data_IF_992904026509
#
_entry.id   IF_992904026509
#
_cell.length_a   1.000
_cell.length_b   1.000
_cell.length_c   1.000
_cell.angle_alpha   90.00
_cell.angle_beta   90.00
_cell.angle_gamma   90.00
#
_symmetry.space_group_name_H-M   'P 1'
#
loop_
_entity.id
_entity.type
_entity.pdbx_description
1 polymer ?
#
# COMPACT_ATOMS: atom_id res chain seq x y z
N UNK A 1 -21.11 39.33 -10.10
CA UNK A 1 -19.93 38.13 -10.08
C UNK A 1 -21.19 37.24 -10.55
N UNK A 2 -21.11 36.59 -11.13
CA UNK A 2 -21.85 35.27 -11.45
C UNK A 2 -21.18 34.64 -11.01
N UNK A 3 -21.69 33.03 -10.59
CA UNK A 3 -21.23 31.91 -10.22
C UNK A 3 -21.74 31.31 -11.38
N UNK A 4 -20.85 30.43 -12.13
CA UNK A 4 -21.36 29.52 -13.75
C UNK A 4 -22.15 28.11 -12.44
N UNK A 5 -23.83 28.25 -13.32
CA UNK A 5 -24.46 26.96 -12.74
C UNK A 5 -23.54 26.02 -12.86
N UNK A 6 -23.40 25.00 -11.59
CA UNK A 6 -23.39 23.27 -12.09
C UNK A 6 -24.64 23.24 -12.09
N UNK A 7 -24.54 21.77 -13.23
CA UNK A 7 -25.62 21.45 -13.81
C UNK A 7 -26.44 20.48 -12.46
N UNK A 8 -27.19 20.29 -12.61
CA UNK A 8 -27.62 18.95 -11.32
C UNK A 8 -27.81 17.83 -12.39
N UNK A 9 -26.68 17.22 -12.54
CA UNK A 9 -26.55 15.77 -13.09
C UNK A 9 -25.85 15.17 -13.53
N UNK A 10 -24.44 15.75 -12.89
CA UNK A 10 -23.20 15.63 -13.60
C UNK A 10 -22.38 14.56 -12.21
N UNK A 11 -22.49 12.98 -11.85
CA UNK A 11 -21.84 12.22 -11.32
C UNK A 11 -20.46 12.40 -11.43
N UNK A 12 -20.00 13.08 -10.75
CA UNK A 12 -18.75 13.21 -11.01
C UNK A 12 -17.89 11.98 -10.58
N UNK A 13 -17.26 11.34 -11.39
CA UNK A 13 -15.88 10.14 -11.20
C UNK A 13 -15.68 9.90 -9.65
N UNK A 14 -15.92 8.69 -8.50
CA UNK A 14 -15.84 8.60 -7.49
C UNK A 14 -14.27 8.76 -7.05
N UNK A 15 -13.95 9.72 -6.70
CA UNK A 15 -12.62 10.15 -6.01
C UNK A 15 -11.71 8.98 -5.95
N UNK A 16 -10.72 8.79 -6.77
CA UNK A 16 -9.74 7.87 -5.95
C UNK A 16 -8.39 8.31 -5.16
N UNK A 17 -8.05 7.63 -3.98
CA UNK A 17 -6.78 8.37 -3.31
C UNK A 17 -5.86 8.50 -4.46
N UNK A 18 -4.84 9.03 -4.55
CA UNK A 18 -4.03 9.60 -5.44
C UNK A 18 -2.46 9.66 -4.45
N UNK A 19 -1.57 9.33 -5.41
CA UNK A 19 -0.50 9.51 -4.80
C UNK A 19 0.35 10.37 -5.91
N UNK A 20 1.12 11.54 -5.64
CA UNK A 20 1.82 12.44 -6.26
C UNK A 20 3.47 12.22 -6.19
N UNK A 21 3.91 11.69 -6.83
CA UNK A 21 5.80 12.04 -6.40
C UNK A 21 6.25 12.41 -7.78
N UNK A 22 7.33 13.66 -7.83
CA UNK A 22 8.01 14.13 -8.59
C UNK A 22 8.83 12.71 -9.17
N UNK A 23 9.08 13.08 -10.05
CA UNK A 23 10.03 11.84 -11.19
C UNK A 23 11.15 11.81 -10.77
N UNK A 24 11.84 10.31 -11.77
CA UNK A 24 12.73 9.75 -10.57
C UNK A 24 14.18 11.06 -10.60
N UNK A 25 14.19 11.45 -9.11
CA UNK A 25 15.47 12.22 -9.05
C UNK A 25 16.97 11.47 -8.33
N UNK A 26 17.70 12.22 -7.75
CA UNK A 26 19.04 11.58 -7.63
C UNK A 26 18.62 10.48 -6.28
N UNK A 27 19.89 10.14 -5.85
CA UNK A 27 19.63 8.79 -5.05
C UNK A 27 21.23 8.97 -4.45
N UNK A 28 21.25 9.57 -2.80
CA UNK A 28 22.32 8.78 -2.85
C UNK A 28 22.87 7.05 -2.36
N UNK A 29 23.91 7.52 -2.94
CA UNK A 29 24.45 5.54 -2.62
C UNK A 29 24.26 5.34 -1.18
N UNK A 30 24.84 5.70 -0.33
CA UNK A 30 24.68 5.59 1.17
C UNK A 30 23.62 5.21 1.91
N UNK A 31 22.43 6.06 1.58
CA UNK A 31 21.42 6.17 1.48
C UNK A 31 20.75 4.87 1.20
N UNK A 32 20.95 4.67 0.09
CA UNK A 32 20.33 3.03 -0.62
C UNK A 32 20.78 1.89 0.22
N UNK A 33 22.25 2.07 0.37
CA UNK A 33 23.09 0.64 1.21
C UNK A 33 22.90 0.53 2.50
N UNK A 34 22.25 1.57 3.44
CA UNK A 34 21.71 1.37 4.72
C UNK A 34 20.08 1.73 4.76
N UNK A 35 19.31 1.49 3.61
CA UNK A 35 18.09 1.86 3.43
C UNK A 35 17.32 1.03 4.31
N UNK A 36 17.34 -0.09 4.40
CA UNK A 36 16.87 -1.36 5.58
C UNK A 36 17.12 -1.01 6.85
N UNK A 37 18.06 -0.37 7.20
CA UNK A 37 18.85 0.03 8.39
C UNK A 37 17.87 1.03 9.09
N UNK A 38 18.34 2.29 8.14
CA UNK A 38 17.18 3.08 8.13
C UNK A 38 15.57 3.29 8.27
N UNK A 39 15.39 2.03 8.01
CA UNK A 39 13.89 1.91 7.81
C UNK A 39 13.56 1.20 8.81
N UNK A 40 14.41 0.68 10.01
CA UNK A 40 13.65 -0.12 11.32
C UNK A 40 13.71 0.49 12.53
N UNK A 41 13.58 1.88 12.63
CA UNK A 41 12.26 2.78 13.71
C UNK A 41 10.85 3.08 13.02
N UNK A 42 11.11 3.41 11.62
CA UNK A 42 9.73 3.48 10.79
C UNK A 42 8.53 2.32 10.86
N UNK A 43 9.36 1.19 10.76
CA UNK A 43 8.67 -0.22 10.93
C UNK A 43 7.98 -0.68 12.31
N UNK A 44 9.00 -0.06 13.07
CA UNK A 44 8.40 -0.04 14.79
C UNK A 44 7.40 1.03 15.07
N UNK A 45 6.97 2.55 14.20
CA UNK A 45 5.93 2.70 14.67
C UNK A 45 5.00 2.78 14.11
N UNK A 46 5.21 2.25 12.40
CA UNK A 46 3.90 2.12 11.64
C UNK A 46 3.45 0.46 12.65
N UNK A 47 4.03 -0.35 12.98
CA UNK A 47 3.40 -1.57 13.66
C UNK A 47 2.89 -0.90 14.98
N UNK A 48 3.28 -0.14 16.04
CA UNK A 48 2.64 0.32 16.95
C UNK A 48 1.58 1.18 16.38
N UNK A 49 1.42 2.35 15.52
CA UNK A 49 0.51 3.31 14.90
C UNK A 49 -0.52 2.69 14.06
N UNK A 50 -0.24 1.42 13.69
CA UNK A 50 -0.95 0.26 12.76
C UNK A 50 -1.66 -0.69 13.46
N UNK A 51 -1.79 -0.76 14.82
CA UNK A 51 -2.30 -1.13 15.86
C UNK A 51 -3.33 -0.46 16.38
N UNK A 52 -3.04 0.86 16.60
CA UNK A 52 -3.72 1.69 16.70
C UNK A 52 -5.06 2.27 15.83
N UNK A 53 -4.50 2.13 14.37
CA UNK A 53 -5.14 2.14 13.23
C UNK A 53 -6.51 1.10 13.26
N UNK A 54 -6.01 -0.18 13.37
CA UNK A 54 -6.88 -1.18 13.63
C UNK A 54 -7.94 -1.00 14.24
N UNK A 55 -7.78 -1.14 15.95
CA UNK A 55 -8.72 -0.81 16.51
C UNK A 55 -9.50 0.84 16.14
N UNK A 56 -8.98 1.93 15.83
CA UNK A 56 -10.10 3.35 15.23
C UNK A 56 -10.50 2.51 13.81
N UNK A 57 -10.19 1.84 13.07
CA UNK A 57 -11.10 1.44 11.45
C UNK A 57 -11.55 0.52 12.48
N UNK A 58 -11.83 -0.49 13.30
CA UNK A 58 -13.14 -0.99 13.73
C UNK A 58 -13.89 -0.51 14.74
N UNK A 59 -13.66 0.58 15.24
CA UNK A 59 -14.75 1.86 15.68
C UNK A 59 -15.42 2.77 14.66
N UNK A 60 -14.53 2.98 13.33
CA UNK A 60 -14.61 3.76 12.70
C UNK A 60 -16.32 2.76 11.44
N UNK A 61 -15.50 1.14 11.35
CA UNK A 61 -16.53 0.35 10.72
C UNK A 61 -17.88 0.49 11.44
N UNK A 62 -18.18 0.45 12.58
CA UNK A 62 -19.66 0.60 13.41
C UNK A 62 -19.84 1.69 13.01
N UNK A 63 -19.28 2.96 13.08
CA UNK A 63 -19.70 4.62 13.11
C UNK A 63 -20.35 4.61 11.46
N UNK A 64 -19.33 4.31 10.64
CA UNK A 64 -20.22 4.12 9.27
C UNK A 64 -21.26 3.40 8.93
N UNK A 65 -21.47 2.10 9.51
CA UNK A 65 -22.55 1.55 8.81
C UNK A 65 -24.19 2.31 9.84
N UNK A 66 -24.00 3.05 10.69
CA UNK A 66 -24.94 4.13 10.92
C UNK A 66 -24.64 5.04 10.52
N UNK A 67 -23.80 6.27 10.49
CA UNK A 67 -23.77 7.42 9.30
C UNK A 67 -23.67 7.53 8.53
N UNK A 68 -22.72 6.52 7.72
CA UNK A 68 -22.62 6.60 6.28
C UNK A 68 -21.01 7.32 6.13
N UNK A 69 -20.63 7.77 7.09
CA UNK A 69 -19.15 8.46 7.23
C UNK A 69 -18.38 8.03 8.29
N UNK A 70 -16.97 8.57 8.15
CA UNK A 70 -16.17 8.40 9.73
C UNK A 70 -16.71 9.75 10.58
N UNK A 71 -15.98 9.48 11.63
CA UNK A 71 -16.23 10.59 12.27
C UNK A 71 -14.94 11.44 12.04
N UNK A 72 -14.62 12.37 11.89
CA UNK A 72 -13.43 13.30 12.34
C UNK A 72 -12.35 12.92 12.50
N UNK A 73 -12.34 12.72 13.83
CA UNK A 73 -10.98 12.38 14.45
C UNK A 73 -10.61 11.46 13.93
N UNK A 74 -11.65 10.18 13.91
CA UNK A 74 -10.92 8.63 12.80
C UNK A 74 -10.66 8.81 11.54
N UNK A 75 -11.01 9.45 11.02
CA UNK A 75 -10.73 10.00 9.63
C UNK A 75 -9.41 10.31 9.41
N UNK A 76 -8.93 11.82 10.03
CA UNK A 76 -7.66 12.66 10.40
C UNK A 76 -6.75 11.32 10.85
N UNK A 77 -6.77 10.44 11.93
CA UNK A 77 -5.86 9.62 12.07
C UNK A 77 -5.67 8.69 11.44
N UNK A 78 -6.99 7.87 10.39
CA UNK A 78 -6.56 7.05 9.35
C UNK A 78 -5.96 7.77 8.18
N UNK A 79 -5.85 8.84 7.84
CA UNK A 79 -5.65 9.58 6.71
C UNK A 79 -4.24 9.80 7.10
N UNK A 80 -3.86 10.39 8.50
CA UNK A 80 -2.22 10.43 8.56
C UNK A 80 -1.58 8.73 8.59
N UNK A 81 -1.92 8.00 9.55
CA UNK A 81 -1.03 6.77 9.36
C UNK A 81 -1.33 6.19 7.53
N UNK A 82 -2.14 6.51 6.59
CA UNK A 82 -2.29 5.57 5.38
C UNK A 82 -1.03 6.83 4.80
N UNK A 83 -1.25 8.30 4.89
CA UNK A 83 -0.25 8.68 4.29
C UNK A 83 1.21 8.92 4.63
N UNK A 84 1.84 8.35 6.20
CA UNK A 84 2.68 8.07 6.67
C UNK A 84 3.04 6.85 6.11
N UNK A 85 2.17 5.85 6.22
CA UNK A 85 2.64 4.59 5.44
C UNK A 85 3.30 4.28 3.97
N UNK A 86 2.35 5.29 3.24
CA UNK A 86 2.87 5.46 2.13
C UNK A 86 3.80 6.53 1.69
N UNK A 87 4.41 7.62 2.49
CA UNK A 87 5.49 8.36 2.44
C UNK A 87 7.05 7.05 2.51
N UNK A 88 6.42 6.04 3.97
CA UNK A 88 7.80 4.84 3.87
C UNK A 88 7.44 3.69 2.97
N UNK A 89 6.18 3.86 2.33
CA UNK A 89 6.78 2.58 1.18
C UNK A 89 7.50 3.17 -0.36
N UNK A 90 6.85 4.53 -0.06
CA UNK A 90 7.86 5.24 -1.46
C UNK A 90 9.14 5.24 -1.06
N UNK A 91 9.51 5.64 0.30
CA UNK A 91 10.96 5.49 0.35
C UNK A 91 11.77 4.37 0.08
N UNK A 92 10.88 3.12 0.85
CA UNK A 92 11.61 1.36 0.91
C UNK A 92 11.13 1.61 -0.31
N UNK A 93 11.01 1.79 -1.49
CA UNK A 93 10.57 1.26 -2.93
C UNK A 93 11.29 2.30 -4.01
N UNK A 94 12.74 2.82 -2.99
CA UNK A 94 13.22 3.84 -4.00
C UNK A 94 12.74 4.47 -5.11
N UNK A 95 11.81 5.24 -4.59
CA UNK A 95 10.57 6.51 -4.98
C UNK A 95 11.76 7.54 -4.77
N UNK A 96 11.92 7.61 -4.03
CA UNK A 96 12.30 8.68 -2.82
C UNK A 96 13.75 8.73 -2.43
N UNK A 97 14.58 9.83 -1.87
CA UNK A 97 15.74 9.77 -1.58
C UNK A 97 15.45 10.54 0.00
N UNK A 98 14.50 11.37 -0.16
CA UNK A 98 14.66 12.31 1.13
C UNK A 98 14.00 11.49 2.56
N UNK A 99 14.42 10.93 3.60
CA UNK A 99 13.93 10.32 4.22
C UNK A 99 12.76 10.66 5.20
N UNK A 100 11.72 9.95 5.31
CA UNK A 100 10.00 10.06 5.73
C UNK A 100 10.21 10.94 7.02
N UNK A 101 9.51 12.18 6.95
CA UNK A 101 9.32 12.28 8.92
C UNK A 101 8.10 11.76 9.69
N UNK A 102 8.19 11.28 10.51
CA UNK A 102 7.38 10.40 11.36
C UNK A 102 6.18 11.30 11.73
N UNK A 103 5.03 10.57 11.04
CA UNK A 103 3.49 10.73 11.92
C UNK A 103 3.13 12.14 11.60
N UNK A 104 3.43 12.09 10.08
CA UNK A 104 3.17 14.46 9.98
C UNK A 104 2.24 14.27 8.72
N UNK A 105 1.71 15.36 8.66
CA UNK A 105 1.16 15.68 6.97
C UNK A 105 1.92 16.13 6.04
N UNK A 106 3.42 16.19 6.38
CA UNK A 106 4.43 16.61 5.11
C UNK A 106 4.55 17.84 5.07
N UNK A 107 4.20 19.09 4.87
CA UNK A 107 3.97 20.25 3.94
C UNK A 107 5.46 19.99 2.80
N UNK A 108 5.66 20.21 2.02
CA UNK A 108 6.72 19.92 0.66
C UNK A 108 7.56 18.26 1.23
N UNK A 109 7.25 17.67 1.01
CA UNK A 109 7.75 16.10 1.37
C UNK A 109 7.13 16.01 -0.67
N UNK A 110 8.08 15.30 -0.92
CA UNK A 110 7.73 14.72 -2.53
C UNK A 110 6.69 14.00 -2.75
N UNK A 111 6.71 13.02 -1.71
CA UNK A 111 5.09 12.07 -1.58
C UNK A 111 3.75 12.83 -0.97
N UNK A 112 3.03 13.40 -2.28
CA UNK A 112 1.93 14.03 -2.23
C UNK A 112 0.84 13.18 -1.86
N UNK A 113 0.31 12.89 -0.85
CA UNK A 113 -1.21 11.79 -1.04
C UNK A 113 -2.40 12.52 -0.88
N UNK A 114 -3.28 12.54 -1.44
CA UNK A 114 -4.86 12.93 -1.89
C UNK A 114 -5.51 11.69 -1.17
N UNK A 115 -5.95 12.06 0.17
CA UNK A 115 -6.91 11.24 0.59
C UNK A 115 -8.18 12.10 0.65
N UNK A 116 -9.52 11.78 0.33
CA UNK A 116 -10.46 12.75 0.97
C UNK A 116 -11.82 11.86 1.67
N UNK A 117 -11.83 11.54 2.80
CA UNK A 117 -12.93 11.01 3.32
C UNK A 117 -14.04 11.92 3.00
N UNK A 118 -15.31 10.76 2.53
CA UNK A 118 -16.14 11.05 2.19
C UNK A 118 -17.48 10.22 3.07
N UNK A 119 -18.64 10.23 1.94
CA UNK A 119 -19.70 9.33 2.02
C UNK A 119 -19.02 7.95 1.77
N UNK A 120 -19.77 6.68 3.15
CA UNK A 120 -19.60 5.41 2.27
C UNK A 120 -21.05 5.21 2.19
N UNK A 121 -20.79 3.90 1.09
CA UNK A 121 -21.67 3.15 0.82
C UNK A 121 -22.41 1.93 2.24
N UNK A 122 -22.95 1.63 2.96
CA UNK A 122 -23.42 1.06 4.07
C UNK A 122 -23.24 -0.55 3.79
N UNK A 123 -23.82 -0.88 2.82
CA UNK A 123 -23.32 -2.06 2.30
C UNK A 123 -22.45 -2.53 1.91
N UNK A 124 -21.65 -1.93 1.43
CA UNK A 124 -19.81 -1.89 1.22
C UNK A 124 -19.10 -1.59 2.32
N UNK A 125 -19.51 -1.33 3.52
CA UNK A 125 -18.70 -0.88 4.63
C UNK A 125 -19.36 -2.41 5.50
N UNK A 126 -20.50 -2.84 4.94
CA UNK A 126 -20.85 -4.34 5.60
C UNK A 126 -19.95 -5.47 5.39
N UNK A 127 -19.83 -5.42 3.89
CA UNK A 127 -19.08 -6.54 3.20
C UNK A 127 -17.44 -5.81 3.23
N UNK A 128 -17.42 -5.02 3.49
CA UNK A 128 -15.79 -4.63 3.33
C UNK A 128 -14.70 -5.57 3.51
N UNK A 129 -15.09 -6.54 4.64
CA UNK A 129 -14.06 -7.17 4.48
C UNK A 129 -13.95 -8.64 3.39
N UNK A 130 -15.09 -8.87 2.94
CA UNK A 130 -15.29 -9.22 1.95
C UNK A 130 -14.81 -8.96 0.42
N UNK A 131 -15.19 -7.73 0.09
CA UNK A 131 -14.69 -7.28 -0.68
C UNK A 131 -13.17 -6.66 -1.04
N UNK A 132 -12.43 -6.68 0.20
CA UNK A 132 -11.35 -5.98 0.14
C UNK A 132 -10.37 -7.09 -0.33
N UNK A 133 -11.21 -8.55 -0.45
CA UNK A 133 -9.86 -9.66 -0.66
C UNK A 133 -9.62 -9.73 -1.96
N UNK A 134 -10.27 -9.40 -2.91
CA UNK A 134 -9.70 -9.48 -4.20
C UNK A 134 -8.92 -8.29 -4.58
N UNK A 135 -9.19 -7.18 -3.88
CA UNK A 135 -7.98 -6.36 -4.10
C UNK A 135 -6.52 -6.65 -2.98
N UNK A 136 -6.41 -6.90 -1.99
CA UNK A 136 -5.76 -6.87 -1.07
C UNK A 136 -4.96 -9.00 -1.66
N UNK A 137 -5.69 -9.47 -2.32
CA UNK A 137 -4.72 -10.29 -3.13
C UNK A 137 -3.79 -10.03 -4.38
N UNK A 138 -4.53 -8.95 -4.74
CA UNK A 138 -3.94 -7.66 -6.30
C UNK A 138 -2.40 -7.50 -5.22
N UNK A 139 -2.39 -6.80 -3.76
CA UNK A 139 -1.63 -6.51 -3.04
C UNK A 139 -0.64 -6.84 -3.11
N UNK A 140 -1.32 -8.01 -2.66
CA UNK A 140 -0.19 -9.42 -1.93
C UNK A 140 0.94 -9.52 -3.27
N UNK A 141 0.30 -10.08 -3.40
CA UNK A 141 0.84 -10.48 -5.61
C UNK A 141 2.01 -9.08 -5.93
N UNK A 142 1.77 -7.91 -5.85
CA UNK A 142 2.75 -7.04 -6.14
C UNK A 142 3.79 -7.12 -5.03
N UNK A 143 3.66 -6.99 -3.83
CA UNK A 143 4.31 -6.69 -2.53
C UNK A 143 5.45 -8.04 -2.75
N UNK A 144 5.45 -9.38 -2.82
CA UNK A 144 5.56 -10.32 -2.82
C UNK A 144 6.67 -10.32 -4.36
N UNK A 145 6.14 -10.51 -5.93
CA UNK A 145 6.84 -9.70 -6.91
C UNK A 145 7.87 -8.88 -6.62
N UNK A 146 6.98 -7.48 -6.38
CA UNK A 146 8.61 -6.81 -6.13
C UNK A 146 9.66 -6.82 -5.06
N UNK A 147 9.41 -7.60 -4.28
CA UNK A 147 10.05 -8.41 -3.02
C UNK A 147 11.40 -8.83 -3.31
N UNK A 148 10.75 -10.24 -4.82
CA UNK A 148 11.68 -10.90 -5.18
C UNK A 148 13.23 -10.12 -6.23
N UNK A 149 12.01 -9.19 -6.74
CA UNK A 149 13.29 -8.57 -7.31
C UNK A 149 13.96 -7.35 -6.64
N UNK A 150 13.58 -6.95 -5.41
CA UNK A 150 14.05 -6.09 -4.45
C UNK A 150 15.31 -5.52 -4.54
N UNK A 151 16.40 -7.18 -4.13
CA UNK A 151 17.63 -7.18 -4.04
C UNK A 151 18.29 -6.33 -5.39
N UNK A 152 17.85 -6.92 -6.78
CA UNK A 152 18.29 -6.43 -7.93
C UNK A 152 18.16 -4.95 -8.34
N UNK A 153 16.81 -4.63 -8.22
CA UNK A 153 16.68 -2.94 -7.89
C UNK A 153 17.25 -2.45 -7.14
N UNK A 154 18.05 -2.79 -5.89
CA UNK A 154 18.40 -2.10 -5.13
C UNK A 154 20.12 -1.93 -5.19
N UNK A 155 20.12 -2.88 -6.45
CA UNK A 155 21.73 -2.48 -6.84
C UNK A 155 22.00 -1.93 -7.69
N UNK A 156 20.50 -2.19 -8.29
CA UNK A 156 20.88 -1.14 -10.10
C UNK A 156 20.65 0.16 -9.64
N UNK A 157 19.65 0.62 -8.28
CA UNK A 157 19.47 2.25 -7.71
C UNK A 157 21.01 2.56 -7.63
N UNK A 158 21.46 1.64 -6.20
CA UNK A 158 23.03 1.94 -5.71
C UNK A 158 24.00 2.03 -6.79
N UNK A 159 24.13 1.39 -7.88
CA UNK A 159 25.33 1.69 -8.78
C UNK A 159 24.68 3.22 -9.78
N UNK A 160 23.44 3.04 -10.05
CA UNK A 160 22.94 4.28 -10.85
C UNK A 160 23.46 5.22 -10.09
N UNK A 161 22.84 5.98 -9.25
CA UNK A 161 22.78 6.64 -8.34
C UNK A 161 21.48 7.21 -8.85
N UNK A 162 20.45 6.62 -9.30
CA UNK A 162 19.14 7.43 -9.57
C UNK A 162 18.44 6.41 -9.58
N UNK A 163 16.92 6.39 -9.82
CA UNK A 163 15.92 5.53 -9.67
C UNK A 163 15.41 5.15 -11.27
N UNK A 164 16.08 4.12 -12.10
CA UNK A 164 16.06 3.73 -13.75
C UNK A 164 14.14 3.89 -13.51
N UNK A 165 13.96 4.65 -14.91
CA UNK A 165 12.48 5.01 -15.25
C UNK A 165 11.62 3.76 -15.13
N UNK A 166 12.03 2.57 -15.91
CA UNK A 166 10.89 1.32 -15.64
C UNK A 166 10.37 0.88 -14.13
N UNK A 167 11.68 0.87 -13.43
CA UNK A 167 11.76 0.91 -11.87
C UNK A 167 10.81 2.09 -11.42
N UNK A 168 11.24 3.40 -11.51
CA UNK A 168 10.29 4.30 -10.78
C UNK A 168 9.01 4.29 -11.33
N UNK A 169 8.06 3.84 -12.72
CA UNK A 169 6.97 3.62 -12.76
C UNK A 169 6.27 2.51 -12.13
N UNK A 170 7.20 1.17 -12.42
CA UNK A 170 6.63 0.11 -12.31
C UNK A 170 6.21 0.24 -10.36
N UNK A 171 7.32 1.04 -9.42
CA UNK A 171 7.06 0.79 -8.21
C UNK A 171 6.22 2.03 -7.92
N UNK A 172 5.96 3.59 -8.19
CA UNK A 172 4.92 4.30 -8.34
C UNK A 172 3.41 3.57 -8.67
N UNK A 173 3.03 2.80 -9.49
CA UNK A 173 2.41 1.93 -9.45
C UNK A 173 1.68 1.00 -8.40
N UNK A 174 2.36 0.96 -8.08
CA UNK A 174 2.86 -0.53 -6.80
C UNK A 174 2.35 0.21 -5.55
N UNK A 175 2.99 1.57 -5.27
CA UNK A 175 2.76 2.12 -4.32
C UNK A 175 1.36 2.90 -4.11
N UNK A 176 0.88 3.38 -5.16
CA UNK A 176 -0.22 3.98 -5.66
C UNK A 176 -1.46 2.78 -5.10
N UNK A 177 -1.31 1.67 -5.48
CA UNK A 177 -2.13 0.58 -5.66
C UNK A 177 -2.14 -0.12 -4.25
N UNK A 178 -1.22 0.34 -3.39
CA UNK A 178 -0.77 -0.21 -2.08
C UNK A 178 -2.18 0.94 -1.05
N UNK A 179 -1.95 2.38 -1.60
CA UNK A 179 -2.19 3.41 -1.43
C UNK A 179 -3.76 3.74 -1.03
N UNK A 180 -4.41 2.84 -2.43
CA UNK A 180 -5.63 2.71 -2.97
C UNK A 180 -6.32 1.45 -1.82
N UNK A 181 -5.94 0.30 -1.48
CA UNK A 181 -5.96 -0.72 -0.50
C UNK A 181 -6.19 -0.56 0.57
N UNK A 182 -4.94 0.70 1.43
CA UNK A 182 -5.20 0.73 2.28
C UNK A 182 -6.25 1.68 2.93
N UNK A 183 -6.39 2.68 2.06
CA UNK A 183 -7.65 3.63 2.04
C UNK A 183 -9.03 3.05 1.85
N UNK A 184 -8.79 1.94 1.23
CA UNK A 184 -10.47 1.08 0.91
C UNK A 184 -10.86 -0.01 2.23
N UNK A 185 -9.65 -0.23 2.62
CA UNK A 185 -9.58 -1.06 4.47
C UNK A 185 -9.93 -0.69 5.16
N UNK A 186 -9.28 0.73 5.59
CA UNK A 186 -9.43 1.65 6.93
C UNK A 186 -10.74 2.71 6.45
N UNK A 187 -11.78 2.21 5.64
CA UNK A 187 -12.81 3.41 4.93
C UNK A 187 -12.60 4.83 4.80
N UNK A 188 -11.37 5.18 4.52
CA UNK A 188 -11.09 6.42 4.01
C UNK A 188 -11.74 6.72 2.48
N UNK A 189 -11.97 5.81 1.36
CA UNK A 189 -12.69 5.87 0.28
C UNK A 189 -13.86 5.06 -0.22
N UNK A 190 -15.31 5.11 -0.86
CA UNK A 190 -15.65 4.19 -1.22
C UNK A 190 -15.20 3.56 -2.66
N UNK A 191 -14.31 4.50 -3.12
CA UNK A 191 -13.69 4.32 -4.21
C UNK A 191 -13.31 2.80 -4.56
N UNK A 192 -13.18 1.46 -4.99
CA UNK A 192 -13.00 0.44 -4.70
C UNK A 192 -11.20 0.27 -5.67
N UNK A 193 -10.39 -0.14 -5.28
CA UNK A 193 -9.16 0.08 -5.94
C UNK A 193 -8.79 -0.22 -7.42
N UNK A 194 -8.79 0.29 -8.04
CA UNK A 194 -8.75 -0.18 -9.78
C UNK A 194 -7.11 0.59 -9.98
N UNK A 195 -7.34 0.61 -11.64
CA UNK A 195 -6.37 1.15 -12.20
C UNK A 195 -4.81 0.97 -11.58
N UNK A 196 -4.52 -0.28 -11.81
CA UNK A 196 -3.20 -0.63 -11.38
C UNK A 196 -1.83 -0.10 -12.65
N UNK A 197 -2.53 -0.27 -13.46
CA UNK A 197 -1.88 -0.31 -14.79
C UNK A 197 -1.79 1.71 -15.54
N UNK A 198 -1.88 2.43 -14.47
CA UNK A 198 -1.78 3.81 -14.82
C UNK A 198 -3.02 4.69 -15.56
N UNK A 199 -3.30 5.70 -15.91
CA UNK A 199 -4.60 6.66 -16.12
C UNK A 199 -4.92 6.46 -17.20
N UNK A 200 -4.19 5.99 -17.87
CA UNK A 200 -4.77 6.03 -19.31
C UNK A 200 -5.13 7.35 -20.36
N UNK A 201 -4.08 8.79 -20.19
CA UNK A 201 -4.13 9.61 -20.49
C UNK A 201 -3.59 9.85 -22.40
N UNK A 202 -4.39 11.02 -22.64
CA UNK A 202 -4.30 11.69 -23.92
C UNK A 202 -2.87 12.69 -23.70
N UNK A 203 -2.30 12.94 -24.98
CA UNK A 203 -1.01 13.64 -25.10
C UNK A 203 -1.44 15.00 -24.13
N UNK A 204 -2.60 15.39 -24.17
CA UNK A 204 -3.08 16.81 -23.55
C UNK A 204 -2.62 16.67 -21.85
N UNK A 205 -3.26 15.33 -21.52
CA UNK A 205 -3.28 14.76 -19.72
C UNK A 205 -1.41 14.73 -19.72
N UNK A 206 -1.26 14.45 -20.36
CA UNK A 206 0.45 14.76 -20.59
C UNK A 206 1.14 15.83 -19.74
N UNK A 207 0.64 16.72 -20.98
CA UNK A 207 1.09 18.09 -21.00
C UNK A 207 0.56 18.96 -19.16
N UNK A 208 -0.09 18.14 -19.14
CA UNK A 208 -0.52 19.16 -17.35
C UNK A 208 -0.32 18.27 -16.23
N UNK A 209 0.43 17.18 -16.49
CA UNK A 209 0.89 15.99 -15.51
C UNK A 209 1.97 16.62 -14.73
N UNK A 210 1.44 16.52 -13.20
CA UNK A 210 2.28 17.03 -12.13
C UNK A 210 2.50 15.53 -11.75
N UNK A 211 4.19 14.89 -12.28
CA UNK A 211 4.78 14.01 -10.95
C UNK A 211 3.64 12.52 -12.12
N UNK A 212 3.45 12.11 -10.82
CA UNK A 212 2.99 10.78 -11.24
C UNK A 212 1.72 11.24 -11.26
N UNK A 213 0.97 12.05 -11.51
CA UNK A 213 -0.73 12.53 -11.44
C UNK A 213 -0.98 13.22 -13.12
N UNK A 214 -1.63 12.33 -13.89
CA UNK A 214 -1.74 11.38 -14.05
C UNK A 214 -0.86 10.07 -14.13
N UNK A 215 -0.92 9.04 -14.01
CA UNK A 215 0.09 8.19 -13.98
C UNK A 215 0.24 7.26 -15.13
N UNK A 216 0.97 7.68 -15.81
CA UNK A 216 1.19 7.04 -17.19
C UNK A 216 2.22 5.84 -17.33
N UNK A 217 2.38 4.63 -17.74
CA UNK A 217 3.61 3.64 -17.46
C UNK A 217 3.77 3.83 -18.83
N UNK A 218 5.44 3.56 -19.19
CA UNK A 218 6.19 3.46 -20.05
C UNK A 218 5.70 1.76 -20.58
N UNK A 219 6.53 1.45 -21.69
CA UNK A 219 6.71 -0.29 -21.60
C UNK A 219 7.18 -0.85 -20.90
N UNK A 220 8.30 -0.39 -20.82
CA UNK A 220 9.17 -0.76 -19.50
C UNK A 220 9.43 -1.12 -17.86
N UNK A 221 8.17 -0.06 -17.46
CA UNK A 221 7.57 -0.25 -16.87
C UNK A 221 6.18 -1.05 -16.49
N UNK A 222 5.72 -0.82 -17.87
CA UNK A 222 4.40 -2.03 -17.71
C UNK A 222 4.83 -3.29 -17.69
N UNK A 223 6.02 -3.75 -18.52
CA UNK A 223 6.72 -5.18 -18.53
C UNK A 223 7.50 -5.36 -17.11
N UNK A 224 8.10 -4.53 -16.00
CA UNK A 224 8.33 -4.97 -15.33
C UNK A 224 7.47 -5.03 -14.08
N UNK A 225 6.47 -3.90 -14.30
CA UNK A 225 4.66 -4.55 -13.04
C UNK A 225 4.49 -5.74 -13.49
N UNK A 226 3.93 -6.35 -14.96
CA UNK A 226 3.68 -7.84 -15.38
C UNK A 226 4.78 -8.78 -14.36
N UNK A 227 6.31 -8.40 -14.17
CA UNK A 227 7.20 -9.23 -13.96
C UNK A 227 6.83 -9.39 -11.95
N UNK A 228 6.40 -8.18 -11.92
CA UNK A 228 6.29 -8.54 -9.92
C UNK A 228 4.90 -9.32 -10.46
N UNK A 229 3.73 -8.84 -10.88
CA UNK A 229 3.02 -10.06 -10.63
C UNK A 229 3.42 -11.67 -10.71
N UNK A 230 3.59 -11.68 -12.18
CA UNK A 230 4.11 -13.26 -12.60
C UNK A 230 5.16 -13.82 -11.01
N UNK A 231 5.99 -13.14 -10.50
CA UNK A 231 6.41 -13.26 -9.79
C UNK A 231 6.12 -13.90 -8.15
N UNK A 232 5.30 -12.69 -8.06
CA UNK A 232 4.58 -12.78 -6.92
C UNK A 232 3.60 -13.54 -6.64
N UNK A 233 2.94 -14.51 -7.97
CA UNK A 233 2.10 -15.46 -7.92
C UNK A 233 2.91 -16.70 -7.48
N UNK A 234 4.25 -16.57 -8.29
CA UNK A 234 5.12 -17.74 -8.26
C UNK A 234 5.26 -17.76 -6.77
N UNK A 235 5.84 -16.94 -5.86
CA UNK A 235 6.28 -16.64 -4.72
C UNK A 235 5.14 -17.08 -3.66
N UNK A 236 3.88 -17.11 -3.72
CA UNK A 236 2.93 -17.13 -2.78
C UNK A 236 2.29 -18.76 -3.52
N UNK A 237 2.75 -19.27 -4.24
CA UNK A 237 2.14 -20.76 -4.67
C UNK A 237 3.69 -21.25 -4.13
N UNK A 238 4.74 -20.75 -4.44
CA UNK A 238 5.85 -21.76 -3.87
C UNK A 238 5.45 -21.91 -1.96
N UNK A 239 5.30 -20.75 -1.20
CA UNK A 239 5.02 -20.49 -0.09
C UNK A 239 4.03 -21.28 0.49
N UNK A 240 2.65 -21.72 -0.22
CA UNK A 240 1.61 -22.66 -0.38
C UNK A 240 1.95 -24.11 -0.12
N UNK A 241 2.75 -24.28 -0.90
CA UNK A 241 2.99 -25.93 -1.29
C UNK A 241 4.11 -25.93 -0.55
N UNK A 242 5.29 -25.33 -0.24
CA UNK A 242 6.12 -25.63 1.55
C UNK A 242 5.76 -25.60 2.49
N UNK A 243 4.44 -25.43 2.47
CA UNK A 243 3.59 -25.17 4.22
C UNK A 243 2.58 -26.29 3.71
N UNK A 244 2.41 -26.99 3.01
CA UNK A 244 1.31 -28.35 3.03
C UNK A 244 2.67 -29.32 3.04
N UNK A 245 3.87 -29.27 2.24
CA UNK A 245 5.03 -30.33 2.77
C UNK A 245 5.07 -30.92 4.08
N UNK A 246 5.45 -29.61 4.97
CA UNK A 246 5.60 -29.68 6.51
C UNK A 246 4.46 -29.89 7.32
N UNK A 247 3.43 -31.06 6.91
CA UNK A 247 2.95 -31.60 8.06
C UNK A 247 3.89 -31.83 9.60
N UNK A 248 3.04 -31.58 10.49
CA UNK A 248 3.60 -31.33 11.75
C UNK A 248 3.95 -32.77 11.82
N UNK A 249 5.20 -33.60 11.99
CA UNK A 249 5.01 -35.10 12.32
C UNK A 249 4.36 -35.08 13.83
N UNK A 250 3.64 -36.06 14.17
CA UNK A 250 2.54 -36.06 14.95
C UNK A 250 3.52 -36.36 16.56
N UNK A 251 3.58 -35.55 17.21
CA UNK A 251 3.66 -35.84 18.16
C UNK A 251 3.44 -36.60 19.45
N UNK A 252 4.14 -38.07 19.15
CA UNK A 252 3.46 -38.73 20.05
C UNK A 252 3.56 -38.75 21.49
N UNK A 253 2.97 -38.32 21.79
CA UNK A 253 2.82 -38.01 23.42
C UNK A 253 2.84 -39.53 24.15
N UNK A 254 4.33 -39.07 24.55
CA UNK A 254 5.01 -40.60 25.45
C UNK A 254 4.42 -40.63 26.47
N UNK A 255 2.97 -41.34 26.55
CA UNK A 255 2.52 -41.96 27.99
C UNK A 255 3.32 -42.27 29.13
N UNK A 256 4.46 -41.68 30.43
CA UNK A 256 5.35 -41.85 31.02
C UNK A 256 4.18 -42.78 31.92
N UNK A 257 4.22 -44.21 31.58
CA UNK A 257 3.53 -44.54 33.01
C UNK A 257 3.98 -44.66 33.93
N UNK A 258 3.51 -44.15 34.95
CA UNK A 258 3.58 -43.58 36.00
C UNK A 258 3.72 -44.88 37.06
N UNK A 259 4.56 -46.08 37.02
CA UNK A 259 4.42 -47.17 37.62
C UNK A 259 4.06 -46.60 39.45
N UNK A 260 2.86 -46.71 40.15
CA UNK A 260 2.11 -46.73 41.12
C UNK A 260 2.88 -47.56 41.74
N UNK A 261 3.81 -47.74 43.24
CA UNK A 261 4.64 -47.87 43.67
C UNK A 261 3.01 -48.59 45.01
N UNK A 262 3.16 -49.58 45.21
CA UNK A 262 1.90 -50.07 46.48
C UNK A 262 2.39 -49.58 47.43
N UNK A 263 1.53 -48.55 47.99
CA UNK A 263 1.83 -47.76 49.86
C UNK A 263 1.64 -49.46 50.87
N UNK A 264 2.71 -49.82 51.88
CA UNK A 264 2.14 -50.52 52.72
C UNK A 264 1.52 -49.64 53.80
#
# INVERSE_FOLDING_TARGET
MSEPGGQPGETRPPFLPEVQIEGPGPQRRWTVLVRLILLIPHFIVLYAVGIAAAVVSVLGWFAALFTARLPPWIADFLVLYVGYRTRVGAYLTLLVDSYPQFLTTAIGYPVRVDIRPGRLNRAAVFFRLILVIPAAVVAAVLAHGWAVLAFFLWLAVLIAGRTPRPVFGASAAFVRYDLRVQSYWSLLTDSYPKRLFGDGGSAEEGARAQGTRPLTLSTGARVLLIAFIVLGVLGLLATGISSALHEPEPEYYQYHEYEIAPLV
#
